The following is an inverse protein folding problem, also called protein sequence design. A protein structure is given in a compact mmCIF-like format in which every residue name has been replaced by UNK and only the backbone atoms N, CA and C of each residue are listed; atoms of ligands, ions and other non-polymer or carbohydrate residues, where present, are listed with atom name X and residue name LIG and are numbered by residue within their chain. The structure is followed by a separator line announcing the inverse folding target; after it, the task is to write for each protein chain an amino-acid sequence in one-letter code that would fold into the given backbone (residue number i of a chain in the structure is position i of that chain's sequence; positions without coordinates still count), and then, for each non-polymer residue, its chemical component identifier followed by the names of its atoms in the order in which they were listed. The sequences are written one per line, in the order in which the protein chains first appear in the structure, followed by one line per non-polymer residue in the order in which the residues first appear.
data_IF_511669985080
#
_entry.id   IF_511669985080
#
_cell.length_a   1.000
_cell.length_b   1.000
_cell.length_c   1.000
_cell.angle_alpha   90.00
_cell.angle_beta   90.00
_cell.angle_gamma   90.00
#
_symmetry.space_group_name_H-M   'P 1'
#
loop_
_entity.id
_entity.type
_entity.pdbx_description
1 polymer ?
#
# COMPACT_ATOMS: atom_id res chain seq x y z
N UNK A 1 46.10 15.10 -9.16
CA UNK A 1 45.59 15.31 -8.24
C UNK A 1 44.26 15.92 -7.86
N UNK A 2 43.67 14.91 -6.97
CA UNK A 2 42.00 15.31 -6.57
C UNK A 2 41.94 16.96 -5.81
N UNK A 3 41.25 17.78 -6.72
CA UNK A 3 41.35 19.52 -5.66
C UNK A 3 40.10 19.01 -4.67
N UNK A 4 40.58 18.93 -3.38
CA UNK A 4 39.87 18.76 -1.96
C UNK A 4 38.69 19.38 -2.54
N UNK A 5 38.83 20.72 -2.33
CA UNK A 5 38.11 21.97 -2.53
C UNK A 5 36.57 21.74 -3.53
N UNK A 6 36.97 21.03 -4.55
CA UNK A 6 36.36 21.06 -5.39
C UNK A 6 35.21 19.99 -5.45
N UNK A 7 35.70 18.72 -4.37
CA UNK A 7 35.31 17.61 -3.95
C UNK A 7 34.06 18.26 -2.81
N UNK A 8 34.22 18.98 -1.69
CA UNK A 8 34.03 19.38 -0.77
C UNK A 8 32.77 20.23 -0.95
N UNK A 9 32.82 21.22 -1.90
CA UNK A 9 32.06 22.19 -2.40
C UNK A 9 30.55 21.39 -3.36
N UNK A 10 30.84 20.40 -4.13
CA UNK A 10 30.35 19.16 -4.89
C UNK A 10 29.07 18.60 -3.80
N UNK A 11 29.73 18.44 -2.17
CA UNK A 11 29.31 17.90 -1.32
C UNK A 11 28.03 18.51 -0.73
N UNK A 12 28.84 19.98 -0.48
CA UNK A 12 27.78 20.73 0.00
C UNK A 12 26.65 21.38 -0.76
N UNK A 13 26.82 21.22 -1.95
CA UNK A 13 25.70 21.67 -2.94
C UNK A 13 24.73 20.09 -3.28
N UNK A 14 25.29 19.03 -2.86
CA UNK A 14 24.41 17.72 -2.12
C UNK A 14 23.73 17.90 -1.25
N UNK A 15 24.33 18.91 -0.05
CA UNK A 15 23.65 19.09 0.92
C UNK A 15 22.43 20.06 0.84
N UNK A 16 22.65 20.92 -0.03
CA UNK A 16 21.50 21.70 -0.58
C UNK A 16 20.36 21.39 -1.33
N UNK A 17 20.75 20.48 -1.71
CA UNK A 17 19.11 19.30 -2.30
C UNK A 17 18.60 18.89 -1.41
N UNK A 18 19.39 17.93 -0.39
CA UNK A 18 18.85 17.45 0.47
C UNK A 18 17.69 18.78 1.70
N UNK A 19 18.16 20.02 1.35
CA UNK A 19 17.28 20.93 2.20
C UNK A 19 15.24 20.89 1.79
N UNK A 20 15.67 20.43 0.45
CA UNK A 20 14.50 20.40 0.10
C UNK A 20 13.69 19.39 0.31
N UNK A 21 13.78 18.71 1.18
CA UNK A 21 13.50 17.32 1.27
C UNK A 21 12.28 17.22 2.35
N UNK A 22 12.26 18.85 3.07
CA UNK A 22 11.08 18.83 4.27
C UNK A 22 9.43 18.93 3.03
N UNK A 23 9.55 19.49 2.00
CA UNK A 23 8.62 19.41 1.05
C UNK A 23 8.44 17.87 0.47
N UNK A 24 9.26 17.04 -0.25
CA UNK A 24 8.93 15.81 -0.93
C UNK A 24 8.45 14.92 0.41
N UNK A 25 9.37 15.04 1.55
CA UNK A 25 8.58 14.14 2.69
C UNK A 25 6.94 14.60 3.14
N UNK A 26 6.69 15.62 3.21
CA UNK A 26 5.34 15.81 3.12
C UNK A 26 4.54 15.77 1.72
N UNK A 27 5.14 16.05 0.64
CA UNK A 27 4.34 15.11 -1.01
C UNK A 27 4.35 13.74 -0.80
N UNK A 28 5.34 13.14 -0.38
CA UNK A 28 5.92 11.42 0.06
C UNK A 28 4.53 11.36 1.42
N UNK A 29 4.13 12.17 1.82
CA UNK A 29 3.54 11.17 3.15
C UNK A 29 1.76 11.64 2.69
N UNK A 30 1.68 12.15 2.14
CA UNK A 30 0.37 12.93 1.31
C UNK A 30 -0.32 11.97 0.27
N UNK A 31 0.87 11.38 -0.44
CA UNK A 31 0.63 10.45 -1.63
C UNK A 31 0.51 8.76 -1.31
N UNK A 32 1.42 8.61 0.32
CA UNK A 32 0.71 7.66 1.05
C UNK A 32 -0.19 7.21 1.42
N UNK A 33 -0.33 7.95 1.85
CA UNK A 33 -1.99 8.29 2.59
C UNK A 33 -3.07 8.77 1.53
N UNK A 34 -3.08 8.76 0.36
CA UNK A 34 -4.31 8.85 -0.73
C UNK A 34 -4.18 7.58 -1.54
N UNK A 35 -2.87 6.70 -1.65
CA UNK A 35 -2.45 5.73 -2.26
C UNK A 35 -3.30 4.49 -0.87
N UNK A 36 -2.73 4.31 0.43
CA UNK A 36 -3.58 3.84 1.61
C UNK A 36 -4.65 3.39 1.02
N UNK A 37 -5.33 4.36 1.30
CA UNK A 37 -6.90 4.03 0.77
C UNK A 37 -7.77 3.48 -0.56
N UNK A 38 -7.12 3.88 -1.56
CA UNK A 38 -7.07 2.60 -2.69
C UNK A 38 -6.43 1.21 -2.58
N UNK A 39 -5.24 1.22 -2.18
CA UNK A 39 -4.97 0.19 -1.66
C UNK A 39 -5.66 -0.96 -0.87
N UNK A 40 -6.13 -0.13 0.12
CA UNK A 40 -7.68 -0.60 1.03
C UNK A 40 -8.60 -1.49 0.60
N UNK A 41 -9.41 -0.63 -0.32
CA UNK A 41 -10.39 -0.64 -1.19
C UNK A 41 -10.18 -1.66 -1.87
N UNK A 42 -9.28 -1.69 -2.73
CA UNK A 42 -8.87 -3.07 -3.68
C UNK A 42 -8.18 -4.54 -3.24
N UNK A 43 -7.85 -4.38 -1.45
CA UNK A 43 -7.55 -5.81 -1.18
C UNK A 43 -8.65 -5.76 0.40
N UNK A 44 -9.29 -5.38 0.90
CA UNK A 44 -10.13 -5.95 2.34
C UNK A 44 -10.98 -6.70 1.25
N UNK A 45 -11.29 -8.02 2.20
CA UNK A 45 -12.11 -9.32 1.50
C UNK A 45 -13.12 -8.52 2.97
N UNK A 46 -14.40 -9.72 2.31
CA UNK A 46 -15.34 -9.69 3.29
C UNK A 46 -15.23 -10.49 4.76
N UNK A 47 -15.24 -9.60 5.74
CA UNK A 47 -14.86 -10.45 6.79
C UNK A 47 -16.44 -10.77 7.41
N UNK A 48 -16.75 -11.95 8.47
CA UNK A 48 -18.05 -12.01 8.94
C UNK A 48 -17.18 -11.46 10.28
N UNK A 49 -17.50 -10.43 11.36
CA UNK A 49 -17.24 -11.01 12.83
C UNK A 49 -17.07 -11.40 13.92
N UNK A 50 -19.05 -11.66 13.94
CA UNK A 50 -19.77 -12.05 15.24
C UNK A 50 -20.38 -12.95 14.24
N UNK A 51 -19.95 -14.63 14.98
CA UNK A 51 -20.65 -15.73 15.38
C UNK A 51 -22.26 -15.38 16.20
N UNK A 52 -23.09 -16.13 15.94
CA UNK A 52 -24.71 -15.84 16.66
C UNK A 52 -24.17 -16.43 17.93
N UNK A 53 -23.45 -17.64 18.36
CA UNK A 53 -22.77 -17.65 19.55
C UNK A 53 -21.91 -16.84 20.43
N UNK A 54 -20.71 -16.56 19.42
CA UNK A 54 -20.16 -15.36 20.14
C UNK A 54 -20.89 -13.61 20.91
N UNK A 55 -21.76 -13.43 20.10
CA UNK A 55 -22.72 -12.69 20.64
C UNK A 55 -23.45 -12.63 21.88
N UNK A 56 -24.14 -14.13 22.23
CA UNK A 56 -24.65 -14.37 23.77
C UNK A 56 -23.07 -14.29 24.26
N UNK A 57 -22.18 -15.08 24.29
CA UNK A 57 -21.31 -14.96 25.20
C UNK A 57 -20.32 -13.51 25.47
N UNK A 58 -20.49 -12.29 24.58
CA UNK A 58 -19.98 -10.88 24.71
C UNK A 58 -21.53 -10.10 25.60
N UNK A 59 -22.67 -10.55 25.45
CA UNK A 59 -23.56 -10.24 26.03
C UNK A 59 -23.60 -10.03 27.00
N UNK A 60 -23.00 -11.73 27.59
CA UNK A 60 -23.63 -12.12 29.25
C UNK A 60 -22.10 -11.32 29.82
N UNK A 61 -20.87 -11.08 29.13
CA UNK A 61 -19.57 -10.62 30.05
C UNK A 61 -19.48 -9.35 29.93
N UNK A 62 -20.57 -8.24 29.44
CA UNK A 62 -21.06 -6.82 28.93
C UNK A 62 -21.07 -6.25 30.45
N UNK A 63 -22.10 -7.31 31.36
CA UNK A 63 -22.41 -6.91 32.98
C UNK A 63 -21.73 -6.44 33.75
N UNK A 64 -20.35 -6.51 33.59
CA UNK A 64 -19.18 -6.24 34.86
C UNK A 64 -17.98 -5.28 34.15
N UNK A 65 -17.88 -5.22 32.92
CA UNK A 65 -16.76 -3.95 32.50
C UNK A 65 -16.82 -2.99 32.53
N UNK A 66 -16.19 -2.18 32.61
CA UNK A 66 -15.77 -0.31 32.25
C UNK A 66 -17.02 0.20 31.32
N UNK A 67 -17.45 1.53 31.25
CA UNK A 67 -18.28 2.01 30.41
C UNK A 67 -17.99 2.26 29.33
N UNK A 68 -16.09 2.55 29.32
CA UNK A 68 -15.47 2.62 27.82
C UNK A 68 -15.50 1.72 27.21
N UNK A 69 -15.41 0.17 27.67
CA UNK A 69 -15.24 -1.03 27.07
C UNK A 69 -16.72 -1.58 26.50
N UNK A 70 -17.91 -1.27 27.74
CA UNK A 70 -19.42 -1.25 27.36
C UNK A 70 -19.54 -0.57 25.90
N UNK A 71 -19.54 0.37 25.60
CA UNK A 71 -19.41 0.97 24.72
C UNK A 71 -19.12 0.69 23.36
N UNK A 72 -17.55 -0.19 23.34
CA UNK A 72 -16.82 -0.71 22.49
C UNK A 72 -17.22 -2.03 21.80
N UNK A 73 -18.10 -2.71 23.23
CA UNK A 73 -18.93 -3.88 22.63
C UNK A 73 -20.23 -3.70 22.98
N UNK A 74 -21.19 -2.87 22.82
CA UNK A 74 -21.76 -2.22 21.95
C UNK A 74 -21.99 -1.93 20.56
N UNK A 75 -20.85 -1.29 20.07
CA UNK A 75 -20.40 -0.76 19.01
C UNK A 75 -19.89 -2.56 17.82
N UNK A 76 -19.13 -3.43 18.85
CA UNK A 76 -19.18 -4.60 18.70
C UNK A 76 -20.50 -5.78 17.81
N UNK A 77 -21.19 -5.26 18.42
CA UNK A 77 -22.53 -6.09 18.37
C UNK A 77 -22.87 -5.66 17.03
N UNK A 78 -23.02 -4.24 16.62
CA UNK A 78 -23.50 -3.90 15.81
C UNK A 78 -22.27 -3.49 14.17
N UNK A 79 -21.37 -4.52 14.15
CA UNK A 79 -19.96 -4.18 13.97
C UNK A 79 -20.62 -4.96 11.99
N UNK A 80 -21.15 -5.94 12.07
CA UNK A 80 -21.58 -6.83 10.78
C UNK A 80 -22.11 -5.82 9.92
N UNK A 81 -23.37 -5.74 10.72
CA UNK A 81 -24.18 -4.12 9.70
C UNK A 81 -23.42 -2.96 9.40
N UNK A 82 -22.41 -2.32 9.98
CA UNK A 82 -21.57 -1.42 9.67
C UNK A 82 -20.65 -1.41 8.40
N UNK A 83 -20.30 -2.94 8.67
CA UNK A 83 -18.72 -3.46 7.70
C UNK A 83 -19.77 -4.11 6.38
N UNK A 84 -21.12 -4.44 6.49
CA UNK A 84 -21.70 -4.42 5.24
C UNK A 84 -22.46 -3.19 4.57
N UNK A 85 -22.40 -2.04 5.06
CA UNK A 85 -22.16 -0.72 4.49
C UNK A 85 -21.05 -0.54 4.10
N UNK A 86 -19.82 -1.07 4.76
CA UNK A 86 -18.84 -0.23 4.17
C UNK A 86 -18.14 -1.30 2.66
N UNK A 87 -18.35 -2.62 2.81
CA UNK A 87 -18.30 -3.45 1.70
C UNK A 87 -18.92 -3.02 0.32
N UNK A 88 -20.54 -2.38 0.69
CA UNK A 88 -21.59 -1.72 -0.36
C UNK A 88 -20.41 -0.63 -0.89
N UNK A 89 -20.09 0.10 -0.23
CA UNK A 89 -19.10 1.48 -0.49
C UNK A 89 -17.86 0.93 -1.74
N UNK A 90 -17.24 0.17 -0.72
CA UNK A 90 -15.75 -0.25 -2.07
C UNK A 90 -16.36 -1.25 -3.17
N UNK A 91 -17.54 -1.90 -2.83
CA UNK A 91 -18.26 -2.41 -4.23
C UNK A 91 -18.91 -1.57 -5.06
N UNK A 92 -19.24 -0.57 -4.73
CA UNK A 92 -19.05 0.73 -5.66
C UNK A 92 -18.24 1.06 -6.04
N UNK A 93 -17.24 1.66 -5.70
CA UNK A 93 -15.62 1.98 -6.08
C UNK A 93 -15.17 1.04 -6.94
N UNK A 94 -15.05 -0.32 -6.77
CA UNK A 94 -14.69 -1.48 -7.24
C UNK A 94 -15.26 -1.23 -9.10
N UNK A 95 -16.29 -0.97 -9.26
CA UNK A 95 -17.18 -0.37 -10.56
C UNK A 95 -16.65 0.11 -11.10
N UNK A 96 -15.96 1.44 -10.61
CA UNK A 96 -15.94 2.33 -11.67
C UNK A 96 -14.65 1.88 -12.15
N UNK A 97 -14.93 2.17 -14.22
CA UNK A 97 -13.35 2.15 -14.59
C UNK A 97 -12.55 3.25 -14.78
N UNK A 98 -11.23 2.61 -14.01
CA UNK A 98 -10.24 3.28 -13.88
C UNK A 98 -9.82 4.67 -15.17
N UNK A 99 -9.45 5.43 -14.72
CA UNK A 99 -8.77 6.57 -15.24
C UNK A 99 -7.70 6.39 -16.13
N UNK A 100 -7.48 6.79 -17.43
CA UNK A 100 -5.92 5.80 -17.95
C UNK A 100 -4.63 7.05 -17.45
N UNK A 101 -4.22 6.27 -17.28
CA UNK A 101 -2.71 6.40 -16.53
C UNK A 101 -1.50 6.67 -17.71
N UNK A 102 -0.84 7.86 -17.27
CA UNK A 102 0.28 8.47 -18.17
C UNK A 102 1.68 8.16 -17.54
N UNK A 103 2.88 8.86 -18.00
CA UNK A 103 3.97 8.80 -17.55
C UNK A 103 3.63 9.84 -16.54
N UNK A 104 3.33 10.62 -16.48
CA UNK A 104 2.94 11.92 -15.35
C UNK A 104 2.46 10.62 -14.28
N UNK A 105 3.14 11.37 -12.69
CA UNK A 105 2.27 11.05 -11.50
C UNK A 105 1.14 11.51 -11.23
N UNK A 106 0.72 12.85 -12.27
CA UNK A 106 -0.56 13.26 -11.20
C UNK A 106 -1.28 12.62 -12.10
N UNK A 107 -1.32 11.97 -12.68
CA UNK A 107 -2.39 10.73 -13.31
C UNK A 107 -2.86 9.83 -12.48
N UNK A 108 -2.56 9.45 -11.29
CA UNK A 108 -2.91 9.21 -10.47
C UNK A 108 -3.80 9.76 -9.51
N UNK A 109 -3.94 11.05 -9.49
CA UNK A 109 -4.82 11.59 -8.69
C UNK A 109 -6.42 11.66 -9.14
N UNK A 110 -6.26 11.31 -10.31
CA UNK A 110 -8.20 10.34 -10.59
C UNK A 110 -8.24 9.24 -10.31
N UNK A 111 -7.65 8.38 -9.89
CA UNK A 111 -7.89 7.12 -9.46
C UNK A 111 -7.81 7.49 -7.99
N UNK A 112 -7.26 8.00 -7.34
CA UNK A 112 -7.58 8.79 -5.89
C UNK A 112 -8.41 9.70 -5.80
N UNK A 113 -9.47 10.08 -6.16
CA UNK A 113 -10.59 11.38 -6.20
C UNK A 113 -11.79 10.09 -6.45
N UNK A 114 -11.60 9.07 -7.11
CA UNK A 114 -12.51 7.81 -7.14
C UNK A 114 -13.08 7.10 -5.93
N UNK A 115 -12.08 7.32 -4.91
CA UNK A 115 -12.00 6.82 -3.63
C UNK A 115 -12.86 7.34 -2.74
N UNK A 116 -13.00 8.65 -2.69
CA UNK A 116 -13.74 9.86 -1.95
C UNK A 116 -14.89 9.45 -1.88
N UNK A 117 -15.78 8.74 -3.08
CA UNK A 117 -17.14 8.30 -2.76
C UNK A 117 -17.48 6.75 -1.86
N UNK A 118 -15.93 6.44 -0.85
CA UNK A 118 -16.45 5.68 -0.16
C UNK A 118 -15.92 6.22 1.57
N UNK A 119 -16.39 6.83 1.95
CA UNK A 119 -16.05 7.18 3.33
C UNK A 119 -15.68 6.16 4.35
N UNK A 120 -15.91 5.08 4.24
CA UNK A 120 -15.80 3.81 4.84
C UNK A 120 -16.09 3.47 6.45
N UNK A 121 -15.70 3.20 7.88
CA UNK A 121 -16.11 3.49 8.43
C UNK A 121 -15.66 4.20 9.85
N UNK A 122 -16.00 4.91 10.70
CA UNK A 122 -15.10 5.24 11.59
C UNK A 122 -15.14 4.50 12.83
N UNK A 123 -15.04 3.39 13.07
CA UNK A 123 -14.79 2.56 14.16
C UNK A 123 -13.47 2.23 14.16
N UNK A 124 -13.47 2.16 16.08
CA UNK A 124 -12.06 1.94 16.24
C UNK A 124 -11.77 0.82 16.56
N UNK A 125 -11.26 -0.21 15.17
CA UNK A 125 -11.28 -2.13 15.95
C UNK A 125 -10.20 -2.47 16.76
N UNK A 126 -9.17 -1.38 17.28
CA UNK A 126 -8.13 -1.67 17.88
C UNK A 126 -8.54 -1.58 19.06
N UNK A 127 -8.89 -0.95 19.96
CA UNK A 127 -9.78 -0.35 21.18
C UNK A 127 -11.15 -1.20 21.67
N UNK A 128 -12.19 -1.73 20.27
CA UNK A 128 -12.82 -2.49 20.52
C UNK A 128 -12.10 -4.11 20.93
N UNK A 129 -11.22 -4.18 19.91
CA UNK A 129 -10.22 -5.48 20.19
C UNK A 129 -9.75 -5.68 21.15
N UNK A 130 -9.53 -4.37 22.00
CA UNK A 130 -8.76 -4.51 23.65
C UNK A 130 -10.11 -4.92 24.40
N UNK A 131 -11.35 -4.09 24.10
CA UNK A 131 -12.40 -4.83 24.89
C UNK A 131 -12.68 -5.96 24.90
N UNK A 132 -12.48 -6.47 24.00
CA UNK A 132 -12.83 -8.52 23.59
C UNK A 132 -11.32 -8.67 24.46
N UNK A 133 -10.59 -8.45 24.31
CA UNK A 133 -9.13 -9.01 25.02
C UNK A 133 -9.25 -8.75 26.39
N UNK A 134 -9.90 -7.54 27.30
CA UNK A 134 -11.02 -8.07 28.32
C UNK A 134 -11.45 -9.15 29.10
N UNK A 135 -12.02 -9.18 28.36
CA UNK A 135 -13.22 -10.89 28.50
C UNK A 135 -12.63 -11.67 28.18
N UNK A 136 -11.44 -11.67 27.72
CA UNK A 136 -10.62 -13.47 27.68
C UNK A 136 -9.67 -13.92 28.87
N UNK A 137 -9.61 -12.98 29.55
CA UNK A 137 -8.77 -12.94 30.59
C UNK A 137 -9.93 -13.67 31.90
N UNK A 138 -11.05 -13.61 31.48
CA UNK A 138 -12.04 -14.22 32.51
C UNK A 138 -12.12 -15.69 32.71
N UNK A 139 -11.44 -16.15 33.88
CA UNK A 139 -11.61 -17.59 34.02
C UNK A 139 -12.71 -18.43 33.95
N UNK A 140 -13.44 -18.16 33.91
CA UNK A 140 -14.85 -18.73 33.84
C UNK A 140 -15.15 -19.15 32.40
N UNK A 141 -14.73 -18.91 31.21
CA UNK A 141 -14.88 -19.19 29.65
C UNK A 141 -14.52 -20.29 29.89
N UNK A 142 -15.62 -21.18 28.63
CA UNK A 142 -14.36 -22.63 28.37
C UNK A 142 -13.87 -22.44 27.02
N UNK A 143 -12.89 -23.31 26.91
CA UNK A 143 -11.90 -23.46 26.09
C UNK A 143 -12.25 -22.95 24.36
N UNK A 144 -13.78 -23.44 24.38
CA UNK A 144 -14.85 -23.04 22.76
C UNK A 144 -15.00 -21.43 22.99
N UNK A 145 -15.47 -21.08 24.07
CA UNK A 145 -15.80 -19.68 24.38
C UNK A 145 -14.41 -18.60 24.05
N UNK A 146 -13.39 -19.60 24.83
CA UNK A 146 -12.23 -18.35 24.39
C UNK A 146 -11.71 -18.57 23.40
N UNK A 147 -11.60 -19.54 22.45
CA UNK A 147 -11.48 -19.61 21.31
C UNK A 147 -12.15 -18.74 20.61
N UNK A 148 -13.30 -18.73 20.48
CA UNK A 148 -14.45 -17.58 19.56
C UNK A 148 -14.18 -16.30 20.06
N UNK A 149 -13.66 -15.59 20.87
CA UNK A 149 -13.31 -14.56 21.23
C UNK A 149 -11.99 -14.11 20.74
N UNK A 150 -10.88 -15.20 21.01
CA UNK A 150 -9.37 -15.30 20.02
C UNK A 150 -9.56 -14.23 18.64
N UNK A 151 -10.89 -15.09 17.69
CA UNK A 151 -11.29 -15.59 16.57
C UNK A 151 -11.51 -14.11 15.90
N UNK A 152 -12.41 -13.78 17.12
CA UNK A 152 -12.82 -11.69 17.24
C UNK A 152 -11.78 -11.12 17.50
N UNK A 153 -11.02 -10.80 17.96
CA UNK A 153 -10.07 -10.16 18.42
C UNK A 153 -8.98 -10.14 16.65
N UNK A 154 -8.86 -11.50 16.33
CA UNK A 154 -7.82 -11.52 15.05
C UNK A 154 -8.53 -10.91 14.12
N UNK A 155 -9.84 -11.17 13.63
CA UNK A 155 -10.48 -10.40 12.64
C UNK A 155 -10.79 -8.91 13.20
N UNK A 156 -10.59 -8.16 14.41
CA UNK A 156 -10.76 -7.14 14.53
C UNK A 156 -9.68 -6.19 14.24
N UNK A 157 -8.08 -7.27 14.27
CA UNK A 157 -7.26 -6.63 14.08
C UNK A 157 -6.31 -6.48 12.63
N UNK A 158 -7.21 -7.81 11.75
CA UNK A 158 -7.28 -7.49 10.45
C UNK A 158 -7.99 -6.48 9.71
N UNK A 159 -9.24 -6.05 10.28
CA UNK A 159 -10.11 -4.62 9.36
C UNK A 159 -9.11 -3.63 9.84
N UNK A 160 -8.59 -3.50 11.19
CA UNK A 160 -7.56 -2.10 11.71
C UNK A 160 -6.17 -2.26 10.53
N UNK A 161 -5.95 -3.16 10.34
CA UNK A 161 -4.85 -3.44 9.31
C UNK A 161 -5.31 -2.41 7.35
N UNK A 162 -6.68 -2.94 7.59
CA UNK A 162 -6.87 -2.16 6.26
C UNK A 162 -7.31 -0.57 6.38
N UNK A 163 -7.60 -0.33 7.64
CA UNK A 163 -7.65 1.07 8.02
C UNK A 163 -8.55 1.74 7.56
N UNK A 164 -10.05 1.19 7.70
CA UNK A 164 -11.13 1.43 6.64
C UNK A 164 -12.01 2.94 7.50
N UNK A 165 -11.20 3.67 8.12
CA UNK A 165 -11.77 5.22 8.22
C UNK A 165 -11.20 6.07 6.97
N UNK A 166 -11.85 5.62 5.36
CA UNK A 166 -11.33 6.36 4.69
C UNK A 166 -11.54 8.22 4.79
N UNK A 167 -12.20 8.45 5.09
CA UNK A 167 -12.91 9.71 5.13
C UNK A 167 -11.75 10.67 6.19
N UNK A 168 -11.34 9.94 7.00
CA UNK A 168 -9.82 10.71 7.87
C UNK A 168 -8.55 10.81 7.00
N UNK A 169 -8.27 10.36 5.88
CA UNK A 169 -7.56 10.64 4.40
C UNK A 169 -7.90 11.66 3.32
N UNK A 170 -9.50 11.92 3.54
CA UNK A 170 -9.63 12.83 2.01
C UNK A 170 -9.22 13.63 1.88
N UNK A 171 -8.34 14.05 2.73
CA UNK A 171 -7.49 16.02 2.54
C UNK A 171 -6.82 15.62 1.87
N UNK A 172 -5.82 14.46 2.10
CA UNK A 172 -4.51 14.09 1.32
C UNK A 172 -5.11 13.72 -0.09
N UNK A 173 -6.08 12.97 -0.07
CA UNK A 173 -6.59 12.94 -1.56
C UNK A 173 -6.57 14.45 -2.41
N UNK A 174 -7.08 15.29 -1.83
CA UNK A 174 -7.65 16.96 -2.02
C UNK A 174 -6.07 17.31 -2.73
N UNK A 175 -4.93 17.40 -1.82
CA UNK A 175 -4.13 17.90 -1.99
C UNK A 175 -2.93 16.97 -2.95
N UNK A 176 -3.33 16.21 -3.26
CA UNK A 176 -2.00 14.45 -3.53
C UNK A 176 -2.08 14.78 -5.12
N UNK A 177 -2.99 15.73 -6.27
CA UNK A 177 -2.54 15.87 -7.34
C UNK A 177 -0.89 16.65 -7.27
N UNK A 178 -0.78 18.09 -6.32
CA UNK A 178 0.24 18.60 -5.98
C UNK A 178 1.28 18.05 -5.67
N UNK A 179 1.29 16.94 -5.22
CA UNK A 179 2.33 16.50 -4.14
C UNK A 179 2.81 15.43 -5.14
N UNK A 180 1.99 14.96 -6.07
CA UNK A 180 2.06 14.12 -7.04
C UNK A 180 2.90 14.86 -8.14
N UNK A 181 2.63 16.31 -8.48
CA UNK A 181 3.26 17.17 -10.04
C UNK A 181 4.53 17.47 -9.19
N UNK A 182 5.14 17.71 -7.88
CA UNK A 182 6.16 18.10 -7.04
C UNK A 182 7.66 16.98 -7.09
N UNK A 183 6.34 15.66 -6.97
CA UNK A 183 7.59 14.72 -6.85
C UNK A 183 8.18 14.22 -8.48
N UNK A 184 7.48 14.17 -9.61
CA UNK A 184 7.92 14.65 -10.85
C UNK A 184 8.78 15.37 -11.46
N UNK A 185 8.65 16.54 -10.36
CA UNK A 185 9.86 17.90 -11.01
C UNK A 185 10.84 17.23 -9.51
N UNK A 186 10.71 16.96 -9.12
CA UNK A 186 12.19 16.08 -7.88
C UNK A 186 12.51 14.99 -8.47
N UNK A 187 12.43 14.21 -8.96
CA UNK A 187 12.94 13.16 -10.03
C UNK A 187 13.11 13.61 -11.51
N UNK A 188 12.92 14.63 -12.25
CA UNK A 188 13.83 15.45 -13.31
C UNK A 188 14.69 15.99 -12.51
N UNK A 189 14.79 17.05 -11.64
CA UNK A 189 16.14 17.70 -10.87
C UNK A 189 16.90 17.20 -10.85
N UNK A 190 16.51 15.70 -9.72
CA UNK A 190 17.32 14.50 -9.53
C UNK A 190 18.25 14.03 -10.81
N UNK A 191 17.30 13.28 -11.34
CA UNK A 191 17.87 13.10 -12.85
C UNK A 191 19.24 13.91 -13.70
N UNK A 192 18.72 15.12 -13.59
CA UNK A 192 19.60 16.19 -14.24
C UNK A 192 20.75 16.16 -13.54
N UNK A 193 20.75 16.17 -12.02
CA UNK A 193 21.64 16.66 -11.55
C UNK A 193 22.90 14.99 -11.25
N UNK A 194 22.69 14.08 -11.05
CA UNK A 194 22.71 12.65 -10.91
C UNK A 194 23.54 12.42 -12.58
N UNK A 195 23.65 13.41 -13.54
CA UNK A 195 24.69 13.24 -14.77
C UNK A 195 25.80 13.38 -14.76
N UNK A 196 26.60 14.42 -13.25
CA UNK A 196 27.81 14.06 -13.21
C UNK A 196 28.42 13.06 -12.19
N UNK A 197 28.86 11.69 -13.36
CA UNK A 197 29.60 11.08 -13.53
C UNK A 197 31.28 11.85 -14.27
N UNK A 198 32.40 11.38 -13.34
CA UNK A 198 33.03 11.74 -14.08
C UNK A 198 34.33 11.62 -15.55
N UNK A 199 33.06 11.84 -16.32
CA UNK A 199 34.05 11.16 -17.83
C UNK A 199 35.33 11.32 -17.27
N UNK A 200 36.33 10.67 -16.42
CA UNK A 200 37.69 10.36 -17.33
C UNK A 200 38.00 10.05 -18.45
N UNK A 201 38.47 11.05 -18.74
CA UNK A 201 38.71 10.75 -20.57
C UNK A 201 40.11 10.82 -20.14
N UNK A 202 41.04 9.36 -20.84
CA UNK A 202 41.94 8.98 -20.72
C UNK A 202 42.75 7.58 -21.03
N UNK A 203 41.72 6.92 -21.63
CA UNK A 203 42.80 5.96 -22.58
C UNK A 203 42.20 5.83 -24.09
N UNK A 204 42.69 5.57 -25.14
CA UNK A 204 41.97 5.11 -26.65
C UNK A 204 41.69 3.91 -26.41
N UNK A 205 40.42 3.06 -26.87
CA UNK A 205 40.49 1.88 -27.51
C UNK A 205 40.44 1.49 -28.20
N UNK A 206 41.05 0.74 -28.79
CA UNK A 206 41.68 0.83 -30.45
C UNK A 206 40.25 -0.15 -31.14
N UNK A 207 40.41 0.33 -32.22
CA UNK A 207 39.02 -0.60 -33.20
C UNK A 207 39.99 -1.90 -33.17
N UNK A 208 39.66 -2.81 -33.34
CA UNK A 208 39.54 -4.25 -34.04
C UNK A 208 38.31 -4.70 -34.32
N UNK A 209 38.76 -5.34 -35.60
CA UNK A 209 37.67 -5.98 -36.29
C UNK A 209 37.39 -7.21 -36.73
N UNK A 210 36.32 -7.56 -36.29
CA UNK A 210 35.31 -9.36 -36.93
C UNK A 210 36.51 -10.02 -37.53
N UNK A 211 36.81 -11.32 -37.00
CA UNK A 211 35.76 -12.36 -38.20
C UNK A 211 35.25 -13.73 -37.58
N UNK A 212 33.21 -13.58 -38.16
CA UNK A 212 32.94 -14.90 -38.16
C UNK A 212 33.76 -16.25 -38.65
N UNK A 213 33.52 -16.95 -38.23
CA UNK A 213 33.16 -18.50 -38.70
C UNK A 213 32.38 -19.14 -37.91
N UNK A 214 31.65 -20.02 -39.14
CA UNK A 214 30.78 -20.88 -38.62
C UNK A 214 31.56 -22.54 -38.75
N UNK A 215 31.22 -23.20 -37.69
CA UNK A 215 30.96 -24.95 -38.51
C UNK A 215 30.28 -26.03 -37.05
N UNK A 216 28.97 -26.38 -37.84
CA UNK A 216 28.57 -27.85 -36.78
C UNK A 216 29.33 -29.22 -37.52
N UNK A 217 28.93 -30.12 -37.01
CA UNK A 217 27.85 -31.16 -37.76
C UNK A 217 26.45 -31.66 -36.23
N UNK A 218 25.51 -31.68 -37.42
CA UNK A 218 24.97 -33.32 -37.14
C UNK A 218 24.96 -33.90 -35.94
N UNK A 219 23.83 -33.83 -35.36
CA UNK A 219 22.77 -35.09 -36.33
C UNK A 219 21.73 -35.19 -36.42
N UNK A 220 20.02 -35.72 -37.33
CA UNK A 220 18.85 -35.65 -37.94
C UNK A 220 18.02 -36.64 -37.00
N UNK A 221 17.21 -36.72 -36.94
CA UNK A 221 15.72 -35.90 -37.84
C UNK A 221 14.83 -35.87 -37.50
N UNK A 222 13.45 -35.22 -38.29
CA UNK A 222 12.21 -35.72 -38.80
C UNK A 222 11.30 -34.63 -38.78
N UNK A 223 11.62 -33.87 -40.02
CA UNK A 223 10.00 -33.52 -40.38
C UNK A 223 9.04 -31.70 -40.32
N UNK A 224 8.57 -31.49 -41.19
CA UNK A 224 8.06 -29.95 -40.88
C UNK A 224 6.45 -29.77 -40.67
N UNK A 225 5.59 -28.60 -40.42
CA UNK A 225 4.38 -28.13 -41.22
C UNK A 225 3.42 -28.60 -40.27
N UNK A 226 2.38 -27.51 -39.62
CA UNK A 226 2.42 -25.69 -40.00
C UNK A 226 1.32 -24.89 -38.94
N UNK A 227 1.65 -24.18 -39.20
CA UNK A 227 0.26 -22.45 -38.45
C UNK A 227 -0.05 -23.02 -37.03
N UNK A 228 0.93 -21.94 -35.91
CA UNK A 228 0.38 -21.45 -34.98
C UNK A 228 -0.86 -20.06 -35.07
N UNK A 229 -1.14 -18.99 -34.52
CA UNK A 229 -0.69 -19.16 -32.91
C UNK A 229 -1.71 -18.71 -31.83
N UNK A 230 -2.55 -17.95 -31.16
CA UNK A 230 -1.47 -17.98 -29.85
C UNK A 230 -2.43 -17.01 -28.74
N UNK A 231 -2.31 -18.13 -27.42
CA UNK A 231 -2.67 -17.22 -26.52
C UNK A 231 -2.10 -16.41 -25.64
N UNK A 232 -2.50 -15.52 -24.98
CA UNK A 232 -2.50 -15.11 -23.24
C UNK A 232 -0.92 -15.41 -22.92
N UNK A 233 -0.39 -13.41 -22.83
CA UNK A 233 0.48 -13.53 -22.14
C UNK A 233 0.15 -12.66 -21.41
N UNK A 234 0.25 -12.54 -19.43
CA UNK A 234 0.05 -11.78 -18.78
C UNK A 234 1.05 -10.97 -18.01
N UNK A 235 0.83 -9.43 -18.80
CA UNK A 235 1.73 -8.19 -18.22
C UNK A 235 1.90 -8.04 -16.24
N UNK A 236 2.29 -8.73 -15.77
CA UNK A 236 2.23 -8.60 -14.12
C UNK A 236 3.76 -7.69 -13.99
N UNK A 237 3.57 -6.23 -13.63
CA UNK A 237 3.90 -5.33 -13.55
C UNK A 237 4.05 -4.34 -12.28
N UNK A 238 5.10 -4.29 -11.35
CA UNK A 238 5.35 -3.21 -10.35
C UNK A 238 4.23 -2.57 -10.00
N UNK A 239 3.92 -3.59 -8.72
CA UNK A 239 2.65 -3.13 -7.43
C UNK A 239 3.86 -3.15 -6.16
N UNK A 240 4.76 -4.06 -6.10
CA UNK A 240 5.49 -4.87 -4.85
C UNK A 240 7.02 -3.15 -4.96
N UNK A 241 5.99 -2.20 -3.95
CA UNK A 241 6.83 -1.42 -2.59
C UNK A 241 6.01 -0.61 -2.04
N UNK A 242 5.14 -0.39 -0.97
CA UNK A 242 4.61 0.39 -0.02
C UNK A 242 4.27 -0.37 1.08
N UNK A 243 5.08 -0.86 1.97
CA UNK A 243 5.07 -1.15 3.42
C UNK A 243 5.17 -0.26 4.60
N UNK A 244 4.48 0.43 4.70
CA UNK A 244 4.53 1.32 5.69
C UNK A 244 4.90 0.77 7.48
N UNK A 245 6.15 0.27 7.97
CA UNK A 245 6.17 -0.24 8.93
C UNK A 245 7.41 0.06 9.70
N UNK A 246 6.95 1.91 9.38
CA UNK A 246 7.41 3.14 10.36
C UNK A 246 7.15 4.16 10.44
N UNK A 247 6.17 4.05 11.93
CA UNK A 247 5.58 5.24 12.96
C UNK A 247 5.87 4.72 14.21
N UNK A 248 6.85 4.44 14.76
CA UNK A 248 6.44 4.73 16.24
C UNK A 248 8.27 5.50 16.66
N UNK A 249 7.74 6.14 17.04
CA UNK A 249 8.29 7.43 17.85
C UNK A 249 8.37 9.10 17.83
#
# INVERSE_FOLDING_TARGET
MVNLQTTIDAFKDGENLLVGLQDVLQDSQTIGSASRIFWSIKKVDKVVVLGQETVKIIQDKMKGVDPDDQKNLDQLLLIDNQLTTVYAQIDGVKKFTLPPLTSDLSSLHPVFSLTKSAPGSQMDFREIGRSVEKITKDITLTPEQLKSLLEVTKNLETLDTFGLDYAKHHKDIDVSKKALDQMDLFFADYKSKGTVIPTTTGAPVESSTEPMSSEAPLHSDASPGALGPSTEDESTGIWFIFCPTFITC
#
